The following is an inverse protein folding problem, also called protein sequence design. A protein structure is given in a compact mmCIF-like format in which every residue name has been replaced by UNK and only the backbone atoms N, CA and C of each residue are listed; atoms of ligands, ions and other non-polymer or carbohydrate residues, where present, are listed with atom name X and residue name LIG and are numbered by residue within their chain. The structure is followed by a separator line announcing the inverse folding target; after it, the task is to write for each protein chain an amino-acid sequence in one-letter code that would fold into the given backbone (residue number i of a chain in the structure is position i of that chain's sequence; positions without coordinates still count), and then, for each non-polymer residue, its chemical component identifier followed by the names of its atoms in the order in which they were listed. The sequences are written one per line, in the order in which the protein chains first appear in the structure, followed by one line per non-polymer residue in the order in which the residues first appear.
data_IF_089848239117
#
_entry.id   IF_089848239117
#
_cell.length_a   1.000
_cell.length_b   1.000
_cell.length_c   1.000
_cell.angle_alpha   90.00
_cell.angle_beta   90.00
_cell.angle_gamma   90.00
#
_symmetry.space_group_name_H-M   'P 1'
#
loop_
_entity.id
_entity.type
_entity.pdbx_description
1 polymer ?
#
# COMPACT_ATOMS: atom_id res chain seq x y z
N UNK A 1 -7.82 6.86 4.41
CA UNK A 1 -7.51 5.81 3.85
C UNK A 1 -8.66 4.67 3.84
N UNK A 2 -8.70 3.49 3.20
CA UNK A 2 -9.87 2.66 2.93
C UNK A 2 -9.15 1.08 2.81
N UNK A 3 -9.69 0.20 2.97
CA UNK A 3 -10.06 -1.23 2.68
C UNK A 3 -11.70 -0.96 1.28
N UNK A 4 -10.64 -1.88 0.47
CA UNK A 4 -11.75 -2.44 -0.88
C UNK A 4 -12.22 -0.94 -1.89
N UNK A 5 -11.69 -0.21 -2.52
CA UNK A 5 -11.82 0.53 -3.35
C UNK A 5 -11.10 0.73 -4.31
N UNK A 6 -11.58 0.61 -5.99
CA UNK A 6 -11.25 1.33 -7.04
C UNK A 6 -11.78 2.00 -7.78
N UNK A 7 -11.40 3.08 -8.33
CA UNK A 7 -11.91 3.90 -9.26
C UNK A 7 -13.35 3.43 -10.24
N UNK A 8 -14.28 3.67 -10.23
CA UNK A 8 -15.38 3.21 -11.06
C UNK A 8 -15.41 3.16 -12.69
N UNK A 9 -14.22 3.78 -13.56
CA UNK A 9 -14.55 4.44 -14.94
C UNK A 9 -13.62 3.43 -16.04
N UNK A 10 -13.28 2.05 -15.21
CA UNK A 10 -12.71 1.19 -16.16
C UNK A 10 -13.68 0.10 -16.24
N UNK A 11 -13.91 -0.30 -17.87
CA UNK A 11 -14.71 -1.34 -18.68
C UNK A 11 -14.49 -2.59 -17.89
N UNK A 12 -12.96 -3.15 -17.26
CA UNK A 12 -12.92 -4.75 -16.98
C UNK A 12 -13.85 -4.39 -15.17
N UNK A 13 -13.96 -4.00 -15.01
CA UNK A 13 -14.24 -3.54 -13.18
C UNK A 13 -15.48 -2.88 -13.39
N UNK A 14 -16.16 -1.85 -14.12
CA UNK A 14 -17.13 -1.02 -13.55
C UNK A 14 -18.29 -1.92 -13.01
N UNK A 15 -18.82 -2.79 -13.84
CA UNK A 15 -20.01 -3.56 -13.04
C UNK A 15 -19.54 -4.68 -12.01
N UNK A 16 -19.15 -4.42 -11.24
CA UNK A 16 -18.25 -5.45 -9.98
C UNK A 16 -19.41 -4.75 -8.94
N UNK A 17 -19.78 -5.85 -7.84
CA UNK A 17 -19.97 -5.59 -6.41
C UNK A 17 -18.99 -4.62 -5.95
N UNK A 18 -19.28 -3.47 -5.21
CA UNK A 18 -18.43 -3.01 -4.80
C UNK A 18 -18.35 -2.51 -3.46
N UNK A 19 -17.37 -2.99 -2.25
CA UNK A 19 -17.54 -2.29 -0.82
C UNK A 19 -16.46 -1.82 -0.17
N UNK A 20 -16.38 -0.82 0.09
CA UNK A 20 -15.98 -0.07 0.58
C UNK A 20 -15.49 -0.36 2.57
N UNK A 21 -14.69 0.06 2.77
CA UNK A 21 -14.79 -0.53 3.96
C UNK A 21 -14.02 0.39 4.70
N UNK A 22 -14.46 0.75 5.88
CA UNK A 22 -13.93 2.41 6.60
C UNK A 22 -12.58 1.77 7.49
N UNK A 23 -11.81 2.19 7.28
CA UNK A 23 -10.48 2.24 8.34
C UNK A 23 -10.62 2.86 9.75
N UNK A 24 -10.91 2.00 10.96
CA UNK A 24 -11.33 2.73 12.24
C UNK A 24 -10.49 1.93 13.24
N UNK A 25 -9.21 0.95 13.25
CA UNK A 25 -8.70 0.15 14.15
C UNK A 25 -7.35 0.39 14.23
N UNK A 26 -6.58 1.21 13.01
CA UNK A 26 -5.17 2.11 13.25
C UNK A 26 -4.39 0.87 13.53
N UNK A 27 -4.48 -0.42 12.72
CA UNK A 27 -3.46 -1.22 12.77
C UNK A 27 -3.84 -2.24 11.33
N UNK A 28 -4.18 -1.80 10.34
CA UNK A 28 -4.36 -1.96 8.91
C UNK A 28 -5.26 -3.55 9.16
N UNK A 29 -6.31 -3.19 9.91
CA UNK A 29 -7.68 -4.87 10.38
C UNK A 29 -6.71 -5.22 11.30
N UNK A 30 -5.62 -5.57 11.76
CA UNK A 30 -4.50 -6.43 12.10
C UNK A 30 -4.32 -6.76 13.85
N UNK A 31 -4.96 -5.43 14.53
CA UNK A 31 -5.24 -5.18 15.77
C UNK A 31 -6.04 -6.67 16.74
N UNK A 32 -5.52 -7.09 17.47
CA UNK A 32 -6.20 -8.07 18.64
C UNK A 32 -6.50 -7.22 19.72
N UNK A 33 -7.46 -7.39 20.32
CA UNK A 33 -8.18 -7.09 21.78
C UNK A 33 -7.47 -7.47 23.12
N UNK A 34 -6.37 -8.23 22.79
CA UNK A 34 -5.96 -8.57 23.98
C UNK A 34 -4.59 -8.09 24.51
N UNK A 35 -4.67 -6.59 23.76
CA UNK A 35 -3.06 -5.88 23.99
C UNK A 35 -3.94 -4.62 24.50
N UNK A 36 -5.65 -4.39 24.56
CA UNK A 36 -6.52 -3.43 25.21
C UNK A 36 -5.74 -3.16 26.95
N UNK A 37 -5.25 -2.44 27.36
CA UNK A 37 -4.60 -2.41 28.42
C UNK A 37 -6.29 -1.52 29.14
N UNK A 38 -6.55 -3.03 30.08
CA UNK A 38 -7.99 -2.79 31.25
C UNK A 38 -8.13 -1.79 31.51
N UNK A 39 -6.99 -0.95 31.67
CA UNK A 39 -7.32 0.79 32.54
C UNK A 39 -7.09 2.03 31.49
N UNK A 40 -8.38 2.16 31.46
CA UNK A 40 -8.93 3.27 31.17
C UNK A 40 -8.42 4.36 29.48
N UNK A 41 -7.76 3.42 28.94
CA UNK A 41 -7.30 4.74 27.58
C UNK A 41 -8.34 4.87 26.61
N UNK A 42 -9.81 4.08 26.71
CA UNK A 42 -11.12 4.45 26.05
C UNK A 42 -10.82 4.03 24.28
N UNK A 43 -9.26 3.45 24.06
CA UNK A 43 -9.47 3.04 23.17
C UNK A 43 -9.37 1.76 22.40
N UNK A 44 -9.97 1.08 21.46
CA UNK A 44 -9.90 -0.11 20.83
C UNK A 44 -9.58 -0.68 19.94
N UNK A 45 -8.73 -2.29 20.19
CA UNK A 45 -7.47 -2.15 19.21
C UNK A 45 -8.23 -3.59 18.47
N UNK A 46 -9.43 -3.31 17.57
CA UNK A 46 -9.87 -4.56 17.18
C UNK A 46 -10.25 -4.86 15.83
N UNK A 47 -9.04 -4.02 15.27
CA UNK A 47 -8.95 -4.37 13.72
C UNK A 47 -9.08 -6.21 13.27
N UNK A 48 -8.28 -6.87 13.63
CA UNK A 48 -8.53 -8.20 13.07
C UNK A 48 -9.89 -9.15 13.67
N UNK A 49 -10.82 -8.27 14.32
CA UNK A 49 -12.50 -9.12 15.00
C UNK A 49 -13.00 -8.10 13.99
N UNK A 50 -13.11 -6.94 13.47
CA UNK A 50 -13.98 -5.89 12.23
C UNK A 50 -13.83 -6.16 11.35
N UNK A 51 -12.27 -7.01 10.82
CA UNK A 51 -12.00 -7.77 9.54
C UNK A 51 -12.89 -8.96 9.62
N UNK A 52 -12.81 -9.54 10.69
CA UNK A 52 -13.70 -11.27 10.27
C UNK A 52 -14.61 -10.91 10.25
N UNK A 53 -15.40 -10.22 11.19
CA UNK A 53 -17.12 -9.22 11.24
C UNK A 53 -17.83 -9.18 9.90
N UNK A 54 -16.76 -8.06 9.13
CA UNK A 54 -17.16 -7.31 7.79
C UNK A 54 -17.48 -8.74 6.97
N UNK A 55 -15.90 -9.62 6.54
CA UNK A 55 -16.22 -11.04 5.61
C UNK A 55 -16.84 -11.63 6.04
N UNK A 56 -17.45 -12.12 7.20
CA UNK A 56 -18.67 -12.92 7.44
C UNK A 56 -19.80 -12.18 6.95
N UNK A 57 -20.16 -10.99 7.11
CA UNK A 57 -21.15 -10.82 6.52
C UNK A 57 -21.29 -10.81 4.71
N UNK A 58 -20.37 -9.97 4.30
CA UNK A 58 -19.98 -10.62 3.25
C UNK A 58 -20.52 -11.34 2.46
N UNK A 59 -19.84 -12.60 3.17
CA UNK A 59 -20.12 -13.83 2.63
C UNK A 59 -21.81 -14.36 2.93
N UNK A 60 -22.22 -13.59 3.38
CA UNK A 60 -23.80 -13.78 3.73
C UNK A 60 -24.56 -13.40 3.03
N UNK A 61 -24.41 -11.86 2.34
CA UNK A 61 -25.01 -11.01 1.51
C UNK A 61 -24.50 -11.73 -0.30
N UNK A 62 -23.50 -12.57 -0.56
CA UNK A 62 -23.51 -13.11 -1.63
C UNK A 62 -21.87 -13.14 -1.73
N UNK A 63 -21.05 -12.32 -1.13
CA UNK A 63 -19.59 -12.78 -1.69
C UNK A 63 -19.00 -14.43 -1.76
N UNK A 64 -19.82 -15.31 -1.26
CA UNK A 64 -19.45 -16.77 -0.83
C UNK A 64 -20.00 -17.40 -2.52
N UNK A 65 -20.71 -16.30 -3.25
CA UNK A 65 -20.82 -17.19 -5.01
C UNK A 65 -19.98 -16.16 -5.20
N UNK A 66 -18.94 -15.70 -5.38
CA UNK A 66 -18.15 -14.59 -5.85
C UNK A 66 -17.54 -15.96 -6.59
N UNK A 67 -17.00 -15.72 -8.12
CA UNK A 67 -16.39 -16.08 -8.96
C UNK A 67 -15.22 -15.92 -9.47
N UNK A 68 -14.87 -14.32 -9.41
CA UNK A 68 -13.76 -13.50 -9.41
C UNK A 68 -14.04 -12.48 -7.88
N UNK A 69 -12.65 -12.06 -7.35
CA UNK A 69 -12.85 -11.26 -5.81
C UNK A 69 -11.59 -10.48 -6.45
N UNK A 70 -11.19 -9.43 -6.15
CA UNK A 70 -10.11 -8.78 -5.54
C UNK A 70 -10.22 -7.37 -4.47
N UNK A 71 -9.58 -7.85 -3.31
CA UNK A 71 -9.44 -7.26 -2.14
C UNK A 71 -8.08 -5.95 -2.97
N UNK A 72 -8.66 -4.71 -2.13
CA UNK A 72 -7.73 -3.82 -2.62
C UNK A 72 -7.53 -2.53 -1.50
N UNK A 73 -7.02 -2.29 -1.59
CA UNK A 73 -7.04 -0.70 -0.55
C UNK A 73 -5.52 0.08 -0.73
N UNK A 74 -5.58 1.56 0.36
CA UNK A 74 -4.71 2.48 -0.13
C UNK A 74 -4.02 2.73 1.02
N UNK A 75 -2.67 2.85 1.07
CA UNK A 75 -1.70 2.94 2.11
C UNK A 75 -1.77 2.17 3.52
N UNK A 76 -2.68 2.23 4.57
CA UNK A 76 -2.30 1.59 5.97
C UNK A 76 -3.93 0.47 5.00
N UNK A 77 -4.51 0.77 4.24
CA UNK A 77 -5.78 -0.21 3.24
C UNK A 77 -4.47 -0.76 2.44
N UNK A 78 -3.65 -0.55 2.20
CA UNK A 78 -2.91 -1.32 1.28
C UNK A 78 -2.31 -2.64 2.01
N UNK A 79 -1.26 -1.95 2.52
CA UNK A 79 -0.72 -2.92 4.04
C UNK A 79 -1.86 -4.13 4.61
N UNK A 80 -2.87 -3.42 4.80
CA UNK A 80 -3.79 -4.46 5.03
C UNK A 80 -4.45 -5.39 4.02
N UNK A 81 -4.42 -5.28 2.65
CA UNK A 81 -4.55 -6.04 1.94
C UNK A 81 -3.61 -6.91 1.88
N UNK A 82 -2.26 -6.42 1.88
CA UNK A 82 -1.14 -7.19 1.89
C UNK A 82 -1.27 -8.56 3.26
N UNK A 83 -1.98 -7.80 4.49
CA UNK A 83 -1.64 -8.50 5.68
C UNK A 83 -2.96 -10.01 5.43
N UNK A 84 -3.86 -9.19 5.19
CA UNK A 84 -5.07 -10.60 4.74
C UNK A 84 -5.43 -10.65 3.91
N UNK A 85 -4.50 -10.70 2.63
CA UNK A 85 -4.79 -11.39 1.22
C UNK A 85 -5.23 -13.07 1.50
N UNK A 86 -4.20 -13.67 2.13
CA UNK A 86 -4.02 -15.11 1.67
C UNK A 86 -5.56 -15.93 2.78
N UNK A 87 -5.90 -14.80 3.75
CA UNK A 87 -7.01 -15.15 4.40
C UNK A 87 -8.51 -15.07 3.71
N UNK A 88 -8.08 -14.01 3.02
CA UNK A 88 -9.23 -13.63 1.98
C UNK A 88 -9.70 -14.52 0.80
N UNK A 89 -8.49 -14.88 0.52
CA UNK A 89 -8.48 -16.47 -0.99
C UNK A 89 -9.16 -17.81 -0.11
N UNK A 90 -8.86 -17.61 1.41
CA UNK A 90 -9.08 -19.00 1.84
C UNK A 90 -10.26 -19.15 2.14
N UNK A 91 -11.16 -17.65 2.38
CA UNK A 91 -12.98 -17.61 2.66
C UNK A 91 -13.43 -17.84 1.22
N UNK A 92 -13.43 -17.42 -0.04
CA UNK A 92 -13.87 -17.84 -1.15
C UNK A 92 -14.01 -19.45 -2.00
N UNK A 93 -14.64 -19.23 -3.11
CA UNK A 93 -14.71 -20.55 -3.79
C UNK A 93 -13.26 -21.54 -3.94
N UNK A 94 -12.90 -22.53 -4.13
CA UNK A 94 -11.61 -22.91 -4.81
C UNK A 94 -11.43 -22.80 -6.06
N UNK A 95 -12.74 -22.89 -6.73
CA UNK A 95 -12.29 -22.22 -7.94
C UNK A 95 -13.12 -21.02 -8.14
N UNK A 96 -12.95 -20.30 -7.65
CA UNK A 96 -12.74 -18.12 -7.66
C UNK A 96 -11.03 -17.73 -7.91
N UNK A 97 -11.34 -17.06 -9.16
CA UNK A 97 -10.02 -16.29 -8.98
C UNK A 97 -10.02 -14.94 -7.62
N UNK A 98 -9.14 -15.12 -7.36
CA UNK A 98 -8.63 -14.39 -5.86
C UNK A 98 -7.35 -13.93 -6.08
N UNK A 99 -7.48 -12.64 -6.35
CA UNK A 99 -6.00 -11.78 -6.57
C UNK A 99 -6.20 -10.10 -5.53
N UNK A 100 -5.04 -9.70 -4.83
CA UNK A 100 -4.88 -8.99 -4.33
C UNK A 100 -4.22 -7.36 -4.47
N UNK A 101 -4.51 -5.83 -4.66
CA UNK A 101 -4.21 -5.08 -5.27
C UNK A 101 -3.60 -4.08 -3.90
N UNK A 102 -2.14 -3.91 -3.89
CA UNK A 102 -1.79 -3.09 -2.71
C UNK A 102 -1.28 -1.71 -3.37
N UNK A 103 -2.27 -0.52 -3.21
CA UNK A 103 -1.67 0.51 -3.44
C UNK A 103 -1.10 1.55 -2.04
N UNK A 104 -0.12 2.12 -2.76
CA UNK A 104 0.89 3.01 -1.93
C UNK A 104 1.14 2.54 -0.70
N UNK A 105 0.77 0.99 -0.29
CA UNK A 105 0.76 0.16 0.93
C UNK A 105 2.40 -0.41 1.41
N UNK A 106 3.05 0.35 0.41
CA UNK A 106 4.97 -0.63 0.66
C UNK A 106 5.38 0.41 1.46
N UNK A 107 5.59 0.26 2.82
CA UNK A 107 6.28 1.86 3.42
C UNK A 107 7.86 0.94 3.20
N UNK A 108 8.96 1.51 3.18
CA UNK A 108 10.09 0.97 3.63
C UNK A 108 10.59 1.49 4.59
N UNK A 109 11.31 0.63 4.94
CA UNK A 109 12.14 0.18 6.16
C UNK A 109 13.72 0.90 5.99
N UNK A 110 13.88 2.29 5.67
CA UNK A 110 15.15 3.27 5.78
C UNK A 110 15.10 4.06 6.81
N UNK A 111 16.44 4.44 6.78
CA UNK A 111 16.74 5.60 7.67
C UNK A 111 16.45 7.18 7.31
N UNK A 112 15.87 7.92 8.15
CA UNK A 112 15.58 9.08 8.17
C UNK A 112 16.43 10.13 7.40
N UNK A 113 16.40 11.06 7.17
CA UNK A 113 17.57 12.44 7.00
C UNK A 113 18.50 12.48 8.23
N UNK A 114 18.35 12.05 9.38
CA UNK A 114 19.23 12.46 10.41
C UNK A 114 19.58 10.82 10.97
N UNK A 115 19.58 9.47 10.19
CA UNK A 115 19.60 8.17 10.55
C UNK A 115 18.45 7.65 11.48
N UNK A 116 17.76 8.17 11.60
CA UNK A 116 16.83 7.47 13.00
C UNK A 116 15.74 6.19 11.92
N UNK A 117 15.61 5.36 12.43
CA UNK A 117 15.18 4.19 12.02
C UNK A 117 12.96 4.49 12.14
N UNK A 118 12.93 5.96 11.57
CA UNK A 118 12.14 6.00 12.16
C UNK A 118 10.60 5.28 12.01
N UNK A 119 10.54 4.77 10.63
CA UNK A 119 9.40 3.88 10.13
C UNK A 119 9.33 2.61 10.74
N UNK A 120 10.41 1.77 11.48
CA UNK A 120 10.64 0.67 12.49
C UNK A 120 10.09 0.84 13.54
N UNK A 121 10.49 2.27 14.12
CA UNK A 121 10.03 2.70 15.59
C UNK A 121 8.74 2.74 15.71
N UNK A 122 8.23 3.41 14.88
CA UNK A 122 6.29 3.24 14.46
C UNK A 122 5.73 2.08 14.52
N UNK A 123 6.80 1.14 13.61
CA UNK A 123 5.55 0.00 13.30
C UNK A 123 5.74 -1.16 14.58
N UNK A 124 6.94 -0.66 15.34
CA UNK A 124 7.05 -1.22 16.60
C UNK A 124 6.10 -1.14 17.60
N UNK A 125 5.72 0.14 17.73
CA UNK A 125 4.94 0.59 18.09
C UNK A 125 3.46 -0.03 18.01
N UNK A 126 3.16 0.44 17.22
CA UNK A 126 1.74 0.18 16.52
C UNK A 126 1.54 -1.49 16.47
N UNK A 127 2.73 -2.37 16.33
CA UNK A 127 2.89 -3.96 16.71
C UNK A 127 2.53 -4.34 18.19
N UNK A 128 3.41 -3.21 18.76
CA UNK A 128 3.35 -3.70 20.18
C UNK A 128 1.59 -3.10 21.18
N UNK A 129 1.68 -2.07 21.21
CA UNK A 129 0.30 -1.35 21.45
C UNK A 129 -0.72 -2.12 20.80
N UNK A 130 -0.85 -2.77 20.02
CA UNK A 130 -2.34 -3.20 19.29
C UNK A 130 -2.60 -4.66 19.05
N UNK A 131 -1.33 -5.32 19.34
CA UNK A 131 -1.59 -7.07 19.80
C UNK A 131 -1.11 -8.13 18.11
N UNK A 132 -0.46 -6.98 16.90
CA UNK A 132 -0.53 -7.07 15.96
C UNK A 132 0.05 -8.53 15.68
N UNK A 133 0.92 -9.02 15.90
CA UNK A 133 1.54 -10.57 15.77
C UNK A 133 1.19 -11.57 15.58
N UNK A 134 -0.25 -11.50 15.93
CA UNK A 134 -0.88 -12.13 15.85
C UNK A 134 -1.75 -12.61 14.05
N UNK A 135 -1.90 -11.69 13.82
CA UNK A 135 -2.90 -11.61 12.34
C UNK A 135 -1.39 -11.64 11.20
N UNK A 136 -0.05 -11.55 11.43
CA UNK A 136 1.51 -11.86 10.73
C UNK A 136 1.23 -13.32 10.57
N UNK A 137 2.32 -13.35 9.02
CA UNK A 137 2.80 -14.59 8.77
C UNK A 137 3.51 -15.33 9.52
N UNK A 138 3.10 -16.92 10.26
CA UNK A 138 3.96 -17.54 10.95
C UNK A 138 5.25 -18.06 11.11
N UNK A 139 5.57 -18.13 9.46
CA UNK A 139 7.29 -18.34 8.75
C UNK A 139 7.90 -17.05 8.69
N UNK A 140 7.02 -15.87 9.15
CA UNK A 140 7.74 -14.47 9.01
C UNK A 140 8.42 -14.52 10.89
N UNK A 141 7.27 -14.60 11.24
CA UNK A 141 7.47 -14.46 12.96
C UNK A 141 8.19 -15.90 13.72
N UNK A 142 8.53 -16.80 12.90
CA UNK A 142 9.44 -17.68 13.32
C UNK A 142 11.21 -17.43 13.12
N UNK A 143 11.18 -16.14 12.57
CA UNK A 143 12.57 -15.64 12.58
C UNK A 143 13.18 -14.74 12.27
N UNK A 144 11.92 -13.33 12.82
CA UNK A 144 12.46 -12.25 13.08
C UNK A 144 11.29 -11.80 14.19
N UNK A 145 11.44 -10.93 14.84
CA UNK A 145 10.36 -9.76 15.34
C UNK A 145 9.31 -9.16 14.67
N UNK A 146 8.14 -9.82 15.67
CA UNK A 146 6.37 -8.81 14.67
C UNK A 146 7.07 -7.52 13.94
N UNK A 147 7.36 -6.66 14.57
CA UNK A 147 7.49 -5.29 14.03
C UNK A 147 8.21 -5.50 12.54
N UNK A 148 8.81 -6.64 12.81
CA UNK A 148 9.80 -6.67 11.10
C UNK A 148 9.32 -7.06 10.17
N UNK A 149 8.38 -8.02 10.47
CA UNK A 149 7.15 -8.91 9.83
C UNK A 149 5.71 -7.93 9.51
N UNK A 150 6.14 -6.57 9.80
CA UNK A 150 4.68 -5.60 9.56
C UNK A 150 5.33 -5.10 8.21
N UNK A 151 6.19 -5.00 7.91
CA UNK A 151 6.57 -4.51 6.47
C UNK A 151 6.70 -5.38 5.24
N UNK A 152 5.90 -4.47 4.18
CA UNK A 152 5.33 -5.17 3.25
C UNK A 152 6.20 -6.35 2.48
N UNK A 153 7.29 -5.92 2.53
CA UNK A 153 8.78 -6.81 1.90
C UNK A 153 8.81 -7.79 2.40
N UNK A 154 8.44 -7.60 4.14
CA UNK A 154 8.58 -9.51 4.55
C UNK A 154 7.30 -9.70 4.35
N UNK A 155 6.62 -9.55 4.15
CA UNK A 155 5.00 -10.09 4.00
C UNK A 155 4.60 -10.65 2.44
N UNK A 156 5.61 -10.19 2.04
CA UNK A 156 5.32 -10.75 0.26
C UNK A 156 6.05 -12.12 -0.09
N UNK A 157 7.06 -12.40 1.04
CA UNK A 157 8.10 -13.53 0.78
C UNK A 157 7.11 -14.55 1.11
N UNK A 158 5.81 -14.41 1.93
CA UNK A 158 5.26 -15.64 2.72
C UNK A 158 3.84 -15.54 1.77
N UNK A 159 3.68 -14.15 1.48
CA UNK A 159 2.33 -14.48 0.41
C UNK A 159 2.44 -15.57 -0.88
N UNK A 160 0.92 -16.48 -0.49
CA UNK A 160 0.53 -17.48 -2.06
C UNK A 160 0.14 -16.83 -2.87
N UNK A 161 -1.09 -16.21 -2.81
CA UNK A 161 -1.91 -15.46 -3.57
C UNK A 161 -1.65 -14.25 -4.32
N UNK A 162 -1.55 -14.17 -5.43
CA UNK A 162 -1.46 -13.66 -6.72
C UNK A 162 -1.69 -11.86 -6.14
N UNK A 163 -0.55 -10.92 -6.01
CA UNK A 163 -0.67 -9.58 -5.81
C UNK A 163 0.32 -8.75 -6.69
N UNK A 164 -0.79 -7.17 -6.77
CA UNK A 164 -0.37 -6.23 -7.53
C UNK A 164 0.14 -5.33 -6.78
N UNK A 165 1.22 -4.81 -7.03
CA UNK A 165 1.84 -3.08 -6.48
C UNK A 165 0.82 -2.09 -7.17
N UNK A 166 0.59 -1.12 -6.96
CA UNK A 166 0.79 0.09 -7.49
C UNK A 166 1.27 1.23 -6.14
N UNK A 167 2.65 1.69 -6.72
CA UNK A 167 3.18 2.58 -5.99
C UNK A 167 3.81 3.62 -6.70
N UNK A 168 3.69 4.96 -6.19
CA UNK A 168 4.87 5.77 -6.24
C UNK A 168 6.18 5.78 -5.98
N UNK A 169 7.00 6.07 -6.71
CA UNK A 169 8.36 6.01 -6.47
C UNK A 169 8.99 7.41 -5.30
N UNK A 170 7.90 8.18 -5.50
CA UNK A 170 8.23 9.12 -4.62
C UNK A 170 6.72 9.59 -3.85
N UNK A 171 6.40 8.72 -3.00
CA UNK A 171 5.35 8.72 -2.38
C UNK A 171 5.40 10.08 -1.65
N UNK A 172 4.57 10.81 -1.66
CA UNK A 172 4.74 12.31 -0.49
C UNK A 172 4.30 11.59 0.92
N UNK A 173 3.59 10.75 1.31
CA UNK A 173 3.41 10.29 2.86
C UNK A 173 4.62 10.05 3.40
N UNK A 174 5.56 8.78 2.80
CA UNK A 174 6.12 8.72 2.98
C UNK A 174 7.24 9.36 2.89
N UNK A 175 7.96 10.54 2.10
CA UNK A 175 8.56 11.45 2.34
C UNK A 175 7.97 12.27 3.32
N UNK A 176 7.07 12.66 4.12
CA UNK A 176 6.62 13.39 4.93
C UNK A 176 6.95 13.17 6.06
N UNK A 177 6.39 11.67 6.10
CA UNK A 177 6.42 10.91 7.62
C UNK A 177 7.42 9.92 7.85
N UNK A 178 7.98 9.42 6.64
CA UNK A 178 9.54 8.45 7.17
C UNK A 178 10.49 9.27 6.79
N UNK A 179 11.14 9.72 5.62
CA UNK A 179 12.33 9.83 5.35
C UNK A 179 12.60 11.35 6.23
N UNK A 180 11.62 12.18 6.12
CA UNK A 180 11.95 13.72 6.46
C UNK A 180 10.85 14.05 7.22
N UNK A 181 10.59 13.44 8.53
CA UNK A 181 9.17 13.59 9.73
C UNK A 181 9.60 14.90 10.00
N UNK A 182 8.83 15.99 10.37
CA UNK A 182 8.96 17.23 11.00
C UNK A 182 10.11 17.29 11.86
N UNK A 183 10.09 16.45 12.82
CA UNK A 183 11.42 16.76 14.03
C UNK A 183 13.16 16.66 13.09
N UNK A 184 12.52 16.26 12.19
CA UNK A 184 13.94 15.85 11.09
C UNK A 184 14.90 17.18 10.62
N UNK A 185 13.75 18.07 10.02
CA UNK A 185 14.13 19.06 9.45
C UNK A 185 13.67 20.87 10.40
N UNK A 186 14.95 20.68 11.59
CA UNK A 186 14.68 21.95 12.16
C UNK A 186 15.17 23.25 11.66
N UNK A 187 16.15 23.27 10.43
CA UNK A 187 16.61 24.74 10.05
C UNK A 187 14.88 24.84 8.56
N UNK A 188 14.25 23.96 8.57
CA UNK A 188 13.37 24.22 7.05
C UNK A 188 13.99 23.86 5.47
N UNK A 189 14.93 23.26 5.72
CA UNK A 189 15.38 23.56 4.35
C UNK A 189 14.65 22.33 3.42
N UNK A 190 13.73 21.32 3.67
CA UNK A 190 12.93 20.21 3.15
C UNK A 190 11.51 20.98 3.06
N UNK A 191 11.22 22.16 3.77
CA UNK A 191 10.13 22.77 3.87
C UNK A 191 8.71 23.05 2.30
N UNK A 192 9.73 23.70 1.31
CA UNK A 192 9.09 23.77 0.28
C UNK A 192 8.95 22.70 -0.79
N UNK A 193 10.12 21.71 -0.84
CA UNK A 193 10.48 20.38 -1.44
C UNK A 193 9.18 19.37 -1.33
N UNK A 194 9.28 19.21 0.38
CA UNK A 194 8.14 18.35 0.73
C UNK A 194 6.58 18.40 0.31
N UNK A 195 6.05 20.67 -0.31
CA UNK A 195 5.37 20.86 -0.29
C UNK A 195 4.97 20.41 -1.92
N UNK A 196 5.83 20.28 -2.69
CA UNK A 196 6.19 20.36 -4.21
C UNK A 196 7.25 19.81 -4.69
N UNK A 197 7.49 18.90 -5.14
CA UNK A 197 8.74 17.93 -5.55
C UNK A 197 9.49 19.34 -6.42
N UNK A 198 8.56 19.99 -7.40
CA UNK A 198 9.32 20.63 -8.37
C UNK A 198 10.24 21.89 -7.29
N UNK A 199 9.98 22.31 -6.44
CA UNK A 199 10.85 23.18 -5.70
C UNK A 199 11.97 22.48 -4.37
N UNK A 200 12.05 21.39 -5.17
CA UNK A 200 13.84 20.70 -4.75
C UNK A 200 14.80 20.78 -5.11
N UNK A 201 15.42 21.47 -4.55
CA UNK A 201 17.32 21.67 -5.06
C UNK A 201 17.57 20.45 -5.25
N UNK A 202 19.05 20.36 -6.29
CA UNK A 202 19.58 19.07 -6.72
C UNK A 202 20.06 18.42 -5.46
N UNK A 203 20.38 18.64 -4.13
CA UNK A 203 20.71 17.96 -3.36
C UNK A 203 19.95 17.00 -2.37
N UNK A 204 18.70 17.85 -2.43
CA UNK A 204 17.27 17.05 -1.83
C UNK A 204 16.94 16.28 -3.23
N UNK A 205 16.74 16.36 -4.31
CA UNK A 205 16.44 15.44 -5.43
C UNK A 205 17.54 14.40 -4.87
N UNK A 206 18.60 14.38 -5.24
CA UNK A 206 19.19 13.28 -4.98
C UNK A 206 19.24 12.70 -3.90
N UNK A 207 18.59 12.91 -2.66
CA UNK A 207 17.94 12.07 -1.74
C UNK A 207 16.94 11.29 -1.66
N UNK A 208 15.89 12.01 -2.47
CA UNK A 208 14.71 11.57 -3.03
C UNK A 208 14.94 9.97 -4.00
N UNK A 209 16.30 10.72 -5.03
CA UNK A 209 16.55 9.16 -6.13
C UNK A 209 17.16 8.32 -5.24
N UNK A 210 18.11 8.63 -3.88
CA UNK A 210 17.84 7.47 -3.02
C UNK A 210 16.97 6.59 -2.46
N UNK A 211 16.06 7.40 -1.76
CA UNK A 211 14.96 6.40 -1.05
C UNK A 211 14.36 5.72 -2.22
N UNK A 212 13.83 6.18 -3.98
CA UNK A 212 13.61 5.48 -4.86
C UNK A 212 14.35 4.50 -5.06
N UNK A 213 15.84 4.25 -5.04
CA UNK A 213 16.26 3.60 -5.16
C UNK A 213 16.60 2.06 -4.50
N UNK A 214 16.58 2.66 -2.97
CA UNK A 214 15.84 1.68 -2.07
C UNK A 214 14.42 0.90 -2.69
N UNK A 215 13.29 1.53 -2.74
CA UNK A 215 12.55 0.97 -3.23
C UNK A 215 12.93 0.21 -3.84
N UNK A 216 13.39 0.70 -5.24
CA UNK A 216 13.74 -0.51 -6.10
C UNK A 216 14.28 -1.73 -6.07
N UNK A 217 15.32 -1.54 -5.03
CA UNK A 217 16.64 -2.12 -4.82
C UNK A 217 15.39 -3.75 -4.04
N UNK A 218 14.37 -3.07 -2.81
CA UNK A 218 13.23 -4.22 -2.40
C UNK A 218 13.16 -4.87 -3.31
N UNK A 219 11.88 -3.76 -4.00
CA UNK A 219 10.64 -4.95 -4.90
C UNK A 219 11.56 -5.63 -6.03
N UNK A 220 12.65 -5.65 -6.32
CA UNK A 220 13.57 -6.36 -6.80
C UNK A 220 13.89 -7.82 -6.61
N UNK A 221 13.38 -7.81 -5.67
CA UNK A 221 13.82 -8.98 -5.01
C UNK A 221 12.28 -10.34 -5.25
N UNK A 222 11.76 -8.91 -6.26
CA UNK A 222 10.28 -10.24 -6.46
C UNK A 222 10.12 -9.98 -8.04
N UNK A 223 10.93 -9.48 -8.84
CA UNK A 223 10.69 -9.25 -10.01
C UNK A 223 10.99 -10.79 -10.96
N UNK A 224 11.41 -11.59 -10.13
CA UNK A 224 11.09 -12.76 -10.74
C UNK A 224 9.81 -13.57 -10.56
N UNK A 225 9.54 -13.49 -9.25
CA UNK A 225 8.13 -13.93 -9.50
C UNK A 225 6.60 -13.40 -10.49
N UNK A 226 6.31 -14.06 -11.12
CA UNK A 226 5.06 -13.41 -12.26
C UNK A 226 4.08 -13.36 -11.45
N UNK A 227 3.73 -14.08 -10.55
CA UNK A 227 2.20 -13.74 -9.85
C UNK A 227 2.03 -12.43 -8.69
N UNK A 228 3.49 -11.96 -8.94
CA UNK A 228 3.25 -10.38 -8.25
C UNK A 228 3.54 -9.59 -9.45
N UNK A 229 2.31 -8.72 -9.74
CA UNK A 229 2.29 -7.65 -10.51
C UNK A 229 3.12 -6.49 -9.73
N UNK A 230 3.68 -5.54 -11.31
CA UNK A 230 4.01 -3.96 -10.73
C UNK A 230 3.70 -2.72 -11.59
N UNK A 231 3.11 -1.94 -10.62
CA UNK A 231 3.07 -0.71 -11.57
C UNK A 231 3.71 0.43 -10.27
N UNK A 232 4.68 0.90 -10.83
CA UNK A 232 5.68 2.35 -10.19
C UNK A 232 6.36 3.13 -10.72
N UNK A 233 4.97 4.15 -10.95
CA UNK A 233 5.31 5.51 -11.54
C UNK A 233 6.27 6.11 -10.61
N UNK A 234 6.93 7.47 -11.46
CA UNK A 234 7.89 8.54 -11.02
C UNK A 234 7.04 9.92 -10.32
N UNK A 235 5.85 9.52 -9.94
CA UNK A 235 4.72 10.54 -9.56
C UNK A 235 4.87 11.13 -7.85
N UNK A 236 4.64 12.14 -7.97
CA UNK A 236 4.47 12.40 -6.08
C UNK A 236 3.72 12.59 -5.71
N UNK A 237 2.88 11.70 -5.67
CA UNK A 237 1.37 11.43 -5.17
C UNK A 237 1.28 10.32 -3.87
N UNK A 238 -0.05 10.17 -3.75
CA UNK A 238 -0.31 9.12 -2.32
C UNK A 238 -1.54 8.21 -2.72
N UNK A 239 -2.16 7.08 -3.12
CA UNK A 239 -3.13 6.75 -3.45
C UNK A 239 -3.34 6.51 -4.86
N UNK A 240 -3.48 5.89 -5.74
CA UNK A 240 -3.78 6.27 -7.27
C UNK A 240 -4.45 5.71 -7.74
N UNK A 241 -5.31 4.51 -6.87
CA UNK A 241 -6.48 3.69 -7.47
C UNK A 241 -7.65 3.91 -7.17
N UNK A 242 -7.74 5.28 -6.03
CA UNK A 242 -9.00 6.04 -5.49
C UNK A 242 -9.66 7.17 -6.41
N UNK A 243 -8.84 7.63 -7.44
CA UNK A 243 -9.49 9.08 -8.11
C UNK A 243 -9.13 8.18 -9.49
N UNK A 244 -10.52 8.96 -10.13
CA UNK A 244 -10.52 8.89 -11.75
C UNK A 244 -9.45 9.31 -12.70
N UNK A 245 -9.06 10.64 -12.17
CA UNK A 245 -8.10 11.39 -12.84
C UNK A 245 -6.59 10.32 -12.79
N UNK A 246 -6.18 9.49 -11.68
CA UNK A 246 -5.09 8.65 -11.95
C UNK A 246 -5.20 7.10 -12.08
N UNK A 247 -6.33 6.65 -11.73
CA UNK A 247 -6.85 5.47 -12.50
C UNK A 247 -7.19 5.54 -13.34
N UNK A 248 -7.93 5.61 -14.16
CA UNK A 248 -8.32 5.64 -15.84
C UNK A 248 -9.20 7.23 -16.01
N UNK A 249 -8.41 7.59 -16.32
CA UNK A 249 -8.65 9.28 -17.55
C UNK A 249 -8.27 9.42 -18.62
N UNK A 250 -8.23 10.32 -19.32
CA UNK A 250 -7.45 10.43 -20.70
C UNK A 250 -5.97 11.32 -20.43
N UNK A 251 -6.11 11.71 -19.18
CA UNK A 251 -5.07 12.56 -19.03
C UNK A 251 -3.94 11.41 -17.19
N UNK A 252 -4.64 10.20 -17.21
CA UNK A 252 -4.27 9.43 -16.10
C UNK A 252 -2.48 9.10 -16.13
N UNK A 253 -1.53 8.97 -15.51
CA UNK A 253 -0.43 8.41 -15.21
C UNK A 253 -0.38 7.16 -15.91
N UNK A 254 1.01 7.40 -16.61
CA UNK A 254 1.04 6.20 -17.84
C UNK A 254 2.29 5.27 -17.65
N UNK A 255 2.79 4.46 -18.00
CA UNK A 255 4.05 3.77 -18.12
C UNK A 255 3.83 2.93 -19.55
N UNK A 256 4.50 3.26 -20.39
CA UNK A 256 4.78 2.87 -21.71
C UNK A 256 3.26 2.58 -22.12
N UNK A 257 3.11 3.88 -22.26
CA UNK A 257 1.65 4.10 -22.75
C UNK A 257 0.35 3.48 -22.04
N UNK A 258 0.46 2.61 -21.12
CA UNK A 258 -0.59 2.35 -20.12
C UNK A 258 -0.81 2.76 -18.85
N UNK A 259 -1.82 3.06 -18.97
CA UNK A 259 -2.50 3.60 -17.48
C UNK A 259 -2.35 2.62 -16.28
N UNK A 260 -2.96 3.17 -14.67
CA UNK A 260 -3.36 1.72 -13.94
C UNK A 260 -4.06 0.97 -13.89
N UNK A 261 -5.14 1.47 -14.22
CA UNK A 261 -6.58 0.48 -14.39
C UNK A 261 -6.12 -1.08 -16.13
N UNK A 262 -5.54 0.10 -16.91
CA UNK A 262 -4.92 -1.07 -17.93
C UNK A 262 -4.40 -2.33 -17.50
N UNK A 263 -2.98 -1.69 -16.92
CA UNK A 263 -2.07 -2.75 -16.62
C UNK A 263 -2.66 -3.56 -15.68
N UNK A 264 -3.35 -2.85 -14.24
CA UNK A 264 -4.02 -3.77 -13.17
C UNK A 264 -5.42 -4.99 -14.29
N UNK A 265 -5.91 -4.91 -14.78
CA UNK A 265 -6.87 -5.55 -15.40
C UNK A 265 -6.26 -6.53 -16.29
N UNK A 266 -5.03 -6.09 -16.65
CA UNK A 266 -4.90 -7.27 -17.95
C UNK A 266 -3.71 -8.57 -17.03
N UNK A 267 -3.39 -7.90 -15.66
CA UNK A 267 -2.65 -8.56 -14.58
C UNK A 267 -3.67 -9.69 -14.05
N UNK A 268 -5.18 -8.78 -13.87
CA UNK A 268 -5.91 -9.70 -12.97
C UNK A 268 -6.35 -10.40 -14.38
N UNK A 269 -6.69 -10.26 -15.15
CA UNK A 269 -7.32 -11.15 -16.01
C UNK A 269 -5.94 -11.93 -17.06
N UNK A 270 -5.35 -12.40 -16.10
CA UNK A 270 -4.05 -13.19 -17.05
C UNK A 270 -3.59 -12.91 -18.52
N UNK A 271 -3.63 -11.70 -19.19
CA UNK A 271 -3.74 -11.07 -20.55
C UNK A 271 -2.20 -11.09 -20.43
N UNK A 272 -1.68 -10.61 -19.30
CA UNK A 272 0.28 -10.37 -19.19
C UNK A 272 0.54 -10.66 -17.94
N UNK A 273 2.11 -10.70 -17.51
CA UNK A 273 2.53 -10.37 -16.70
C UNK A 273 2.92 -8.66 -17.02
N UNK A 274 2.72 -8.51 -15.70
CA UNK A 274 3.21 -6.53 -15.64
C UNK A 274 3.77 -6.52 -14.64
N UNK A 275 4.84 -5.86 -15.18
CA UNK A 275 6.37 -5.32 -14.36
C UNK A 275 6.86 -3.55 -14.61
N UNK A 276 5.93 -2.39 -14.85
CA UNK A 276 6.22 -1.59 -15.34
C UNK A 276 7.01 -0.88 -14.05
N UNK A 277 7.85 0.08 -14.00
CA UNK A 277 8.76 0.72 -13.16
C UNK A 277 9.05 1.97 -14.07
N UNK A 278 8.71 2.91 -13.87
CA UNK A 278 9.36 4.30 -14.26
C UNK A 278 11.09 4.61 -14.22
N UNK A 279 10.54 5.60 -15.11
CA UNK A 279 12.52 6.42 -14.33
C UNK A 279 12.21 7.52 -13.75
N UNK A 280 13.41 7.92 -13.32
CA UNK A 280 13.92 8.95 -12.16
C UNK A 280 12.98 9.99 -12.22
N UNK A 281 12.54 10.81 -11.45
CA UNK A 281 11.59 12.13 -11.01
C UNK A 281 12.22 13.03 -12.13
N UNK A 282 12.08 14.31 -13.27
CA UNK A 282 10.45 14.12 -13.32
C UNK A 282 10.47 13.68 -15.14
N UNK A 283 10.73 12.63 -15.06
CA UNK A 283 10.71 12.11 -16.33
C UNK A 283 9.31 11.83 -16.74
N UNK A 284 8.28 11.71 -16.25
CA UNK A 284 7.31 11.22 -16.70
C UNK A 284 5.95 12.50 -16.74
N UNK A 285 5.74 12.75 -17.89
CA UNK A 285 4.93 14.04 -18.10
C UNK A 285 3.37 13.51 -17.57
N UNK A 286 2.91 12.61 -17.13
CA UNK A 286 1.45 12.11 -17.22
C UNK A 286 1.81 12.31 -15.87
N UNK A 287 2.16 12.11 -14.72
CA UNK A 287 1.87 12.29 -13.73
C UNK A 287 1.29 13.39 -13.34
N UNK A 288 0.25 12.95 -12.03
CA UNK A 288 -0.44 14.12 -11.00
C UNK A 288 0.01 14.43 -9.73
N UNK A 289 1.26 15.24 -9.93
CA UNK A 289 2.43 15.86 -8.88
C UNK A 289 0.98 16.67 -7.96
N UNK A 290 0.81 16.05 -6.75
CA UNK A 290 0.43 16.81 -5.76
C UNK A 290 1.34 18.69 -5.14
N UNK A 291 0.60 19.59 -5.48
CA UNK A 291 1.40 20.60 -4.64
C UNK A 291 0.41 21.23 -3.73
N UNK A 292 0.92 21.31 -2.52
CA UNK A 292 0.53 21.56 -1.14
C UNK A 292 0.88 23.22 -0.84
N UNK A 293 1.58 23.81 -1.85
CA UNK A 293 1.98 24.96 -1.21
C UNK A 293 0.77 25.85 -1.70
N UNK A 294 -0.63 25.69 -2.33
CA UNK A 294 -1.32 26.40 -2.81
C UNK A 294 -2.22 26.36 -2.01
N UNK A 295 -2.62 25.27 -0.90
CA UNK A 295 -3.80 24.96 0.20
C UNK A 295 -4.06 25.87 1.25
#
# INVERSE_FOLDING_TARGET
MSLSWICQTYSDFFNWNKVKIRYCDGASFAGHPESEVRKGSGLFFRGQIIWETIMNELLSIGMSKAKKALLTGCSAGGLATLIHCDNFRQLLPKGATVKCLADAGFFLNEKDILGNSTMKSFYQDVVQLQGVAKSLHKECLAKMEPSKCFFSSEILKNIKTPVFLVHPAYDFWQIHNILVPQGSDPHRRWKSCRLNIQSCDANLMDTLNNFRSSLLKTVNEFQQRKDIGMFIDSCFIHCQTLMEETWFSPNSPKINDKTIAESVADWFFDRQVVKLIDCPYPCNPTCHNLDFARV
#
